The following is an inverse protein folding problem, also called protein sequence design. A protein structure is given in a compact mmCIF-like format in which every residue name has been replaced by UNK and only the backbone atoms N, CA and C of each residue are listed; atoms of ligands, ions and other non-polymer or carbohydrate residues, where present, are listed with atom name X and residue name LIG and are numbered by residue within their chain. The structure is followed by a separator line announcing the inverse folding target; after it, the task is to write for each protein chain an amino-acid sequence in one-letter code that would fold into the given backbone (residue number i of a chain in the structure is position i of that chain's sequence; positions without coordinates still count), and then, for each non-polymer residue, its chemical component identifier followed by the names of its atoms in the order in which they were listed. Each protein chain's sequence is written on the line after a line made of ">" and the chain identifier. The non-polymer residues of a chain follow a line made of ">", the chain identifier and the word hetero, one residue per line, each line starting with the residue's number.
data_IF_572418511951
#
_entry.id   IF_572418511951
#
_cell.length_a   1.000
_cell.length_b   1.000
_cell.length_c   1.000
_cell.angle_alpha   90.00
_cell.angle_beta   90.00
_cell.angle_gamma   90.00
#
_symmetry.space_group_name_H-M   'P 1'
#
loop_
_entity.id
_entity.type
_entity.pdbx_description
1 polymer ?
#
# COMPACT_ATOMS: atom_id res chain seq x y z
N UNK A 1 66.94 -26.43 -19.17
CA UNK A 1 66.66 -25.52 -18.79
C UNK A 1 64.98 -25.41 -19.37
N UNK A 2 64.58 -26.57 -18.22
CA UNK A 2 62.92 -26.63 -18.26
C UNK A 2 62.44 -25.47 -17.65
N UNK A 3 61.56 -24.62 -18.76
CA UNK A 3 60.93 -23.36 -18.62
C UNK A 3 59.23 -24.25 -17.33
N UNK A 4 59.55 -23.50 -16.26
CA UNK A 4 57.96 -23.87 -15.57
C UNK A 4 57.10 -23.03 -15.87
N UNK A 5 55.75 -23.32 -17.16
CA UNK A 5 54.84 -22.86 -17.43
C UNK A 5 54.46 -22.02 -16.01
N UNK A 6 54.21 -21.30 -15.91
CA UNK A 6 53.03 -19.98 -14.84
C UNK A 6 51.85 -21.21 -15.37
N UNK A 7 51.44 -21.83 -14.17
CA UNK A 7 49.97 -22.86 -14.50
C UNK A 7 48.81 -21.35 -14.18
N UNK A 8 48.21 -21.17 -15.75
CA UNK A 8 47.42 -20.21 -15.42
C UNK A 8 45.90 -20.86 -15.24
N UNK A 9 45.71 -21.75 -14.95
CA UNK A 9 44.35 -22.54 -14.56
C UNK A 9 43.66 -21.55 -13.08
N UNK A 10 44.20 -20.26 -12.66
CA UNK A 10 43.68 -19.72 -11.55
C UNK A 10 42.32 -19.53 -12.11
N UNK A 11 41.49 -19.93 -11.36
CA UNK A 11 40.23 -19.59 -11.67
C UNK A 11 39.34 -18.59 -11.08
N UNK A 12 39.45 -17.04 -11.24
CA UNK A 12 38.88 -16.50 -10.27
C UNK A 12 37.58 -16.18 -10.10
N UNK A 13 37.01 -17.28 -11.18
CA UNK A 13 35.80 -17.48 -10.55
C UNK A 13 34.76 -18.14 -9.42
N UNK A 14 35.72 -19.62 -9.20
CA UNK A 14 35.48 -20.53 -8.37
C UNK A 14 35.82 -19.69 -6.97
N UNK A 15 36.66 -19.03 -6.82
CA UNK A 15 37.26 -18.50 -5.16
C UNK A 15 36.39 -17.37 -5.54
N UNK A 16 35.71 -16.67 -6.01
CA UNK A 16 34.77 -15.63 -6.15
C UNK A 16 33.63 -16.03 -5.47
N UNK A 17 32.99 -16.83 -5.97
CA UNK A 17 31.39 -17.42 -6.14
C UNK A 17 31.24 -18.15 -4.58
N UNK A 18 32.48 -18.74 -4.00
CA UNK A 18 32.76 -19.04 -2.58
C UNK A 18 31.92 -18.20 -1.92
N UNK A 19 32.89 -16.93 -1.49
CA UNK A 19 32.58 -15.51 -1.00
C UNK A 19 31.52 -15.01 -1.26
N UNK A 20 30.73 -15.25 -2.68
CA UNK A 20 29.57 -14.17 -2.87
C UNK A 20 28.77 -15.52 -2.50
N UNK A 21 28.57 -16.89 -3.09
CA UNK A 21 27.53 -17.43 -3.04
C UNK A 21 27.30 -17.42 -1.41
N UNK A 22 27.97 -17.37 -0.39
CA UNK A 22 28.13 -16.88 1.13
C UNK A 22 27.26 -15.89 1.16
N UNK A 23 27.59 -14.77 0.56
CA UNK A 23 27.53 -13.01 1.13
C UNK A 23 25.61 -12.92 0.02
N UNK A 24 25.65 -13.90 -0.75
CA UNK A 24 24.22 -13.86 -1.79
C UNK A 24 22.99 -14.66 -1.14
N UNK A 25 23.45 -15.60 -0.44
CA UNK A 25 22.72 -16.83 0.06
C UNK A 25 22.86 -16.21 1.40
N UNK A 26 22.89 -15.10 1.76
CA UNK A 26 22.60 -14.15 2.86
C UNK A 26 20.80 -14.15 3.04
N UNK A 27 19.97 -14.55 3.79
CA UNK A 27 18.61 -14.41 4.21
C UNK A 27 18.46 -13.10 3.71
N UNK A 28 16.72 -12.42 2.74
CA UNK A 28 17.01 -11.65 2.16
C UNK A 28 17.04 -10.62 3.93
N UNK A 29 17.72 -9.59 3.53
CA UNK A 29 17.65 -8.95 5.24
C UNK A 29 15.89 -8.32 5.79
N UNK A 30 15.78 -8.63 6.82
CA UNK A 30 14.59 -8.59 7.24
C UNK A 30 13.82 -6.80 6.95
N UNK A 31 12.86 -6.94 6.89
CA UNK A 31 12.25 -5.64 6.68
C UNK A 31 12.72 -4.82 8.00
N UNK A 32 12.14 -5.23 9.14
CA UNK A 32 12.23 -4.49 10.38
C UNK A 32 13.33 -5.60 11.36
N UNK A 33 14.08 -5.25 11.86
CA UNK A 33 14.94 -5.95 12.70
C UNK A 33 14.77 -5.90 14.12
N UNK A 34 13.72 -5.11 14.81
CA UNK A 34 13.02 -4.84 15.88
C UNK A 34 11.89 -3.97 15.72
N UNK A 35 11.28 -4.27 17.46
CA UNK A 35 9.49 -4.37 17.30
C UNK A 35 9.70 -2.27 17.30
N UNK A 36 10.58 -1.67 18.02
CA UNK A 36 10.76 -0.34 17.44
C UNK A 36 10.47 -0.36 16.19
N UNK A 37 11.18 -0.32 14.87
CA UNK A 37 11.48 -0.43 14.17
C UNK A 37 9.83 -0.36 13.04
N UNK A 38 9.30 -1.20 13.61
CA UNK A 38 7.33 -1.44 13.20
C UNK A 38 6.57 -0.18 13.66
N UNK A 39 7.00 0.10 15.56
CA UNK A 39 6.09 0.96 16.21
C UNK A 39 6.61 1.96 15.14
N UNK A 40 7.61 2.25 15.01
CA UNK A 40 8.44 3.70 13.63
C UNK A 40 7.57 3.46 11.98
N UNK A 41 7.42 2.39 11.68
CA UNK A 41 6.84 2.22 11.11
C UNK A 41 5.32 2.70 10.74
N UNK A 42 4.41 2.20 11.68
CA UNK A 42 3.01 3.10 12.35
C UNK A 42 3.08 4.15 12.64
N UNK A 43 3.61 4.52 13.32
CA UNK A 43 3.78 6.37 13.31
C UNK A 43 3.79 7.20 11.97
N UNK A 44 4.57 6.55 11.10
CA UNK A 44 4.90 6.54 9.71
C UNK A 44 3.99 6.59 8.70
N UNK A 45 2.99 5.55 8.95
CA UNK A 45 1.55 5.11 8.71
C UNK A 45 0.67 5.96 8.97
N UNK A 46 0.54 6.44 10.49
CA UNK A 46 -0.57 7.48 11.10
C UNK A 46 -0.17 8.69 10.08
N UNK A 47 1.29 9.53 10.40
CA UNK A 47 1.55 10.82 9.57
C UNK A 47 1.18 10.83 7.92
N UNK A 48 0.90 9.61 7.60
CA UNK A 48 0.47 9.62 6.06
C UNK A 48 -0.97 10.36 5.90
N UNK A 49 -2.12 10.02 7.16
CA UNK A 49 -3.68 10.79 7.21
C UNK A 49 -3.30 11.94 7.26
N UNK A 50 -2.32 12.84 8.64
CA UNK A 50 -2.18 13.92 8.81
C UNK A 50 -1.75 14.48 7.13
N UNK A 51 -0.10 14.34 6.61
CA UNK A 51 0.43 14.93 5.86
C UNK A 51 -0.47 14.97 4.30
N UNK A 52 -1.52 13.63 4.16
CA UNK A 52 -2.36 13.76 3.31
C UNK A 52 -3.66 14.51 3.24
N UNK A 53 -4.22 15.64 3.84
CA UNK A 53 -4.89 17.35 4.51
C UNK A 53 -4.99 17.64 3.67
N UNK A 54 -4.36 17.62 2.33
CA UNK A 54 -4.87 18.05 0.92
C UNK A 54 -5.75 17.52 0.02
N UNK A 55 -5.51 16.32 -0.23
CA UNK A 55 -6.20 15.49 -0.80
C UNK A 55 -7.72 15.21 0.17
N UNK A 56 -7.16 15.03 1.43
CA UNK A 56 -8.92 14.78 2.46
C UNK A 56 -9.94 15.63 1.99
N UNK A 57 -9.06 17.27 2.24
CA UNK A 57 -10.30 18.18 2.64
C UNK A 57 -10.25 18.99 1.01
N UNK A 58 -9.03 19.10 0.15
CA UNK A 58 -9.18 19.97 -0.91
C UNK A 58 -9.77 18.75 -2.15
N UNK A 59 -8.74 17.90 -2.17
CA UNK A 59 -8.50 16.93 -3.63
C UNK A 59 -9.66 16.46 -3.72
N UNK A 60 -10.76 15.75 -2.62
CA UNK A 60 -12.02 15.15 -2.70
C UNK A 60 -13.12 15.82 -2.92
N UNK A 61 -12.89 17.56 -2.78
CA UNK A 61 -14.02 18.55 -3.03
C UNK A 61 -14.00 18.72 -4.64
N UNK A 62 -12.92 18.98 -5.14
CA UNK A 62 -12.69 19.68 -6.59
C UNK A 62 -12.57 18.52 -7.15
N UNK A 63 -12.21 17.33 -7.39
CA UNK A 63 -12.42 15.59 -7.81
C UNK A 63 -14.00 15.59 -7.68
N UNK A 64 -14.97 15.76 -6.70
CA UNK A 64 -16.11 15.22 -6.48
C UNK A 64 -17.36 16.38 -6.66
N UNK A 65 -17.25 17.35 -5.66
CA UNK A 65 -18.31 18.39 -5.86
C UNK A 65 -18.29 19.48 -6.87
N UNK A 66 -17.22 20.05 -7.38
CA UNK A 66 -16.36 21.20 -8.27
C UNK A 66 -16.74 19.84 -10.37
N UNK A 67 -16.16 19.16 -10.07
CA UNK A 67 -16.54 18.46 -11.37
C UNK A 67 -17.85 18.02 -11.17
N UNK A 68 -18.52 17.29 -10.59
CA UNK A 68 -20.17 17.56 -10.82
C UNK A 68 -21.12 18.65 -10.64
N UNK A 69 -20.74 19.62 -10.86
CA UNK A 69 -21.29 21.27 -10.95
C UNK A 69 -21.99 21.24 -9.13
N UNK A 70 -21.45 20.73 -8.54
CA UNK A 70 -22.17 21.13 -7.06
C UNK A 70 -21.40 22.27 -6.28
N UNK A 71 -20.12 22.36 -6.98
CA UNK A 71 -19.33 23.74 -6.50
C UNK A 71 -18.64 24.33 -7.55
N UNK A 72 -18.08 25.55 -6.87
CA UNK A 72 -17.60 26.30 -7.83
C UNK A 72 -15.82 26.01 -7.56
N UNK A 73 -14.90 25.86 -8.06
CA UNK A 73 -13.65 25.57 -7.59
C UNK A 73 -13.21 27.39 -7.33
N UNK A 74 -13.43 28.58 -7.61
CA UNK A 74 -13.44 29.83 -6.91
C UNK A 74 -11.54 30.29 -7.10
N UNK A 75 -11.39 29.59 -8.36
CA UNK A 75 -9.89 30.24 -8.55
C UNK A 75 -9.55 30.04 -10.22
N UNK A 76 -8.66 30.77 -10.97
CA UNK A 76 -7.68 30.80 -12.05
C UNK A 76 -7.56 29.76 -12.54
N UNK A 77 -6.85 29.23 -11.75
CA UNK A 77 -5.23 27.77 -11.20
C UNK A 77 -5.56 27.15 -12.01
N UNK A 78 -4.76 26.47 -13.27
CA UNK A 78 -4.77 26.20 -14.49
C UNK A 78 -4.89 24.38 -14.01
N UNK A 79 -4.59 24.18 -12.94
CA UNK A 79 -4.46 22.69 -12.75
C UNK A 79 -5.95 22.32 -11.78
N UNK A 80 -6.58 23.53 -11.37
CA UNK A 80 -8.08 23.06 -10.72
C UNK A 80 -9.22 23.69 -12.05
N UNK A 81 -9.04 24.37 -12.57
CA UNK A 81 -9.89 24.52 -13.63
C UNK A 81 -10.67 23.71 -14.30
N UNK A 82 -9.56 22.96 -14.86
CA UNK A 82 -10.29 21.34 -15.57
C UNK A 82 -11.18 20.82 -14.89
N UNK A 83 -11.28 20.60 -13.49
CA UNK A 83 -12.39 19.81 -12.78
C UNK A 83 -13.08 20.76 -12.93
N UNK A 84 -13.48 22.17 -13.66
CA UNK A 84 -15.07 22.72 -13.11
C UNK A 84 -15.52 22.50 -14.52
N UNK A 85 -14.35 22.61 -15.31
CA UNK A 85 -14.90 22.72 -17.27
C UNK A 85 -14.17 21.18 -17.53
N UNK A 86 -14.68 19.71 -16.70
CA UNK A 86 -14.61 18.82 -17.27
C UNK A 86 -13.59 18.66 -18.52
N UNK A 87 -12.27 19.48 -18.36
CA UNK A 87 -11.10 19.19 -19.48
C UNK A 87 -10.28 18.80 -18.30
N UNK A 88 -10.02 17.56 -17.65
CA UNK A 88 -9.25 17.17 -17.07
C UNK A 88 -8.32 16.30 -17.85
N UNK A 89 -7.19 16.37 -18.00
CA UNK A 89 -6.01 15.77 -18.50
C UNK A 89 -5.16 14.73 -17.70
N UNK A 90 -4.68 14.36 -18.23
CA UNK A 90 -3.84 12.75 -17.43
C UNK A 90 -2.53 13.39 -17.03
N UNK A 91 -2.07 14.70 -17.50
CA UNK A 91 -0.92 15.46 -16.93
C UNK A 91 -1.25 16.18 -15.93
N UNK A 92 -2.22 16.55 -15.85
CA UNK A 92 -2.90 17.14 -14.20
C UNK A 92 -1.31 17.03 -13.04
N UNK A 93 -1.32 18.18 -12.52
CA UNK A 93 -0.60 18.08 -11.46
C UNK A 93 -1.09 17.45 -10.16
N UNK A 94 -2.41 17.85 -9.56
CA UNK A 94 -3.34 17.44 -9.04
C UNK A 94 -3.54 15.69 -9.25
N UNK A 95 -3.70 15.32 -9.87
CA UNK A 95 -4.29 13.91 -10.19
C UNK A 95 -2.47 13.10 -10.33
N UNK A 96 -1.78 13.30 -10.70
CA UNK A 96 -0.31 13.15 -10.78
C UNK A 96 0.53 12.65 -9.41
N UNK A 97 -0.16 13.74 -8.65
CA UNK A 97 0.56 14.05 -6.90
C UNK A 97 -0.25 13.08 -6.30
N UNK A 98 -1.44 12.89 -6.59
CA UNK A 98 -2.44 12.21 -5.73
C UNK A 98 -1.81 10.33 -6.06
N UNK A 99 -1.79 10.35 -7.19
CA UNK A 99 -1.32 9.01 -7.64
C UNK A 99 0.12 8.21 -7.08
N UNK A 100 1.16 9.46 -7.34
CA UNK A 100 2.33 8.71 -6.35
C UNK A 100 2.37 8.86 -5.22
N UNK A 101 1.66 9.56 -4.28
CA UNK A 101 1.37 9.44 -3.10
C UNK A 101 0.12 8.34 -2.71
N UNK A 102 -0.14 7.98 -3.33
CA UNK A 102 -0.73 6.59 -2.66
C UNK A 102 -0.41 5.36 -2.89
N UNK A 103 0.53 5.88 -4.06
CA UNK A 103 1.34 4.45 -4.20
C UNK A 103 2.22 4.07 -2.94
N UNK A 104 3.00 5.46 -2.86
CA UNK A 104 3.61 5.24 -2.00
C UNK A 104 3.30 4.87 -0.24
N UNK A 105 1.63 5.18 -0.56
CA UNK A 105 1.16 4.78 1.13
C UNK A 105 1.00 3.85 1.06
N UNK A 106 0.28 2.71 -0.15
CA UNK A 106 0.41 1.53 -0.21
C UNK A 106 1.51 0.64 -0.11
N UNK A 107 2.62 1.17 -0.39
CA UNK A 107 4.48 0.48 -0.10
C UNK A 107 4.46 0.45 1.36
N UNK A 108 4.34 1.64 2.10
CA UNK A 108 4.17 1.70 3.61
C UNK A 108 3.57 0.69 4.19
N UNK A 109 2.12 0.51 3.67
CA UNK A 109 1.17 -0.56 4.64
C UNK A 109 1.59 -2.04 4.20
N UNK A 110 2.40 -1.78 2.76
CA UNK A 110 2.68 -3.86 2.56
C UNK A 110 4.27 -3.91 3.10
N UNK A 111 5.26 -2.81 3.68
CA UNK A 111 6.36 -2.76 4.39
C UNK A 111 5.57 -3.27 5.90
N UNK A 112 4.91 -2.74 6.48
CA UNK A 112 4.34 -3.40 7.77
C UNK A 112 3.76 -4.50 7.63
N UNK A 113 2.83 -4.98 6.46
CA UNK A 113 2.24 -6.26 6.58
C UNK A 113 2.77 -7.39 6.84
N UNK A 114 4.28 -7.54 5.52
CA UNK A 114 5.05 -7.94 5.19
C UNK A 114 6.36 -8.81 6.35
N UNK A 115 6.66 -7.00 6.66
CA UNK A 115 8.05 -7.04 7.55
C UNK A 115 7.14 -7.73 8.59
N UNK A 116 6.23 -7.70 9.22
CA UNK A 116 5.50 -7.97 10.64
C UNK A 116 5.62 -9.79 10.79
N UNK A 117 5.45 -10.51 9.45
CA UNK A 117 5.39 -11.58 8.80
C UNK A 117 6.90 -11.99 9.24
N UNK A 118 7.72 -10.95 9.05
CA UNK A 118 9.34 -11.70 9.19
C UNK A 118 9.58 -11.54 10.70
N UNK A 119 9.30 -10.83 11.31
CA UNK A 119 9.74 -10.55 12.49
C UNK A 119 9.48 -11.37 13.44
N UNK A 120 10.13 -12.28 13.78
CA UNK A 120 9.90 -13.26 14.98
C UNK A 120 9.76 -12.56 16.57
N UNK A 121 10.63 -11.38 16.52
CA UNK A 121 10.32 -11.15 17.89
C UNK A 121 9.11 -10.29 18.24
N UNK A 122 7.87 -10.46 17.37
CA UNK A 122 6.64 -10.20 17.51
C UNK A 122 5.74 -11.21 18.45
N UNK A 123 4.74 -10.70 19.39
CA UNK A 123 4.08 -11.89 19.59
C UNK A 123 2.49 -11.57 18.49
N UNK A 124 2.13 -13.24 18.72
CA UNK A 124 1.20 -13.00 17.59
C UNK A 124 -0.15 -11.96 17.59
N UNK A 125 -0.21 -11.62 18.78
CA UNK A 125 -1.68 -10.31 19.34
C UNK A 125 -0.87 -8.99 19.12
N UNK A 126 0.43 -9.16 18.89
CA UNK A 126 1.26 -7.54 18.27
C UNK A 126 1.23 -7.56 16.59
N UNK A 127 1.54 -8.83 16.06
CA UNK A 127 1.48 -9.13 14.86
C UNK A 127 0.19 -8.62 14.73
N UNK A 128 -1.04 -9.21 14.87
CA UNK A 128 -2.22 -8.84 14.69
C UNK A 128 -3.13 -7.64 14.91
N UNK A 129 -2.23 -6.80 15.89
CA UNK A 129 -2.78 -5.38 15.99
C UNK A 129 -1.93 -4.60 14.84
N UNK A 130 -0.99 -4.74 14.44
CA UNK A 130 -0.01 -3.62 13.89
C UNK A 130 -0.60 -4.21 11.66
N UNK A 131 -0.60 -5.47 11.77
CA UNK A 131 -1.12 -6.06 10.18
C UNK A 131 -2.49 -5.74 10.06
N UNK A 132 -3.39 -5.35 10.45
CA UNK A 132 -5.01 -5.07 11.00
C UNK A 132 -5.28 -3.89 10.37
N UNK A 133 -4.45 -3.00 11.39
CA UNK A 133 -4.20 -1.36 10.96
C UNK A 133 -3.79 -1.13 9.53
N UNK A 134 -2.86 -1.74 8.91
CA UNK A 134 -2.04 -1.37 7.86
C UNK A 134 -2.64 -2.14 6.52
N UNK A 135 -3.47 -3.02 6.95
CA UNK A 135 -4.48 -3.52 6.23
C UNK A 135 -5.67 -2.73 5.90
N UNK A 136 -6.21 -2.29 7.27
CA UNK A 136 -7.72 -1.14 6.97
C UNK A 136 -7.12 0.41 6.20
N UNK A 137 -5.47 0.36 6.31
CA UNK A 137 -5.20 2.03 5.94
C UNK A 137 -5.49 2.08 4.32
N UNK A 138 -4.27 0.57 4.24
CA UNK A 138 -4.03 0.45 2.81
C UNK A 138 -5.71 0.38 1.48
N UNK A 139 -6.43 -0.37 2.68
CA UNK A 139 -7.82 -0.66 2.35
C UNK A 139 -8.27 0.63 1.28
N UNK A 140 -8.18 1.91 2.68
CA UNK A 140 -8.70 3.00 2.48
C UNK A 140 -8.03 3.44 1.30
N UNK A 141 -7.02 3.51 1.00
CA UNK A 141 -5.69 3.88 -0.04
C UNK A 141 -6.56 3.43 -1.13
N UNK A 142 -6.67 2.15 -1.72
CA UNK A 142 -7.15 1.29 -2.87
C UNK A 142 -8.81 2.00 -2.80
N UNK A 143 -9.55 1.90 -1.74
CA UNK A 143 -10.66 2.42 -1.84
C UNK A 143 -10.91 3.64 -2.98
N UNK A 144 -9.96 5.07 -2.47
CA UNK A 144 -10.29 5.96 -2.72
C UNK A 144 -9.33 5.79 -4.49
N UNK A 145 -8.47 4.75 -4.63
CA UNK A 145 -7.82 4.68 -5.92
C UNK A 145 -8.81 4.32 -7.11
N UNK A 146 -9.22 3.29 -6.82
CA UNK A 146 -10.69 2.51 -7.67
C UNK A 146 -11.64 3.89 -7.95
N UNK A 147 -12.22 4.71 -7.25
CA UNK A 147 -13.05 5.36 -7.48
C UNK A 147 -12.93 6.81 -8.20
N UNK A 148 -11.23 7.01 -7.84
CA UNK A 148 -10.72 8.45 -8.62
C UNK A 148 -10.43 7.75 -10.24
N UNK A 149 -9.65 6.77 -10.64
CA UNK A 149 -9.08 5.86 -11.73
C UNK A 149 -9.28 4.64 -12.34
N UNK A 150 -10.08 4.09 -11.60
CA UNK A 150 -10.72 2.90 -12.02
C UNK A 150 -9.83 1.80 -11.68
N UNK A 151 -8.97 1.67 -12.91
CA UNK A 151 -8.05 0.51 -13.12
C UNK A 151 -6.48 1.25 -12.36
N UNK A 152 -6.21 0.42 -11.66
CA UNK A 152 -4.62 0.98 -11.19
C UNK A 152 -3.58 -0.71 -10.28
N UNK A 153 -2.56 -0.59 -10.27
CA UNK A 153 -1.74 -1.42 -10.11
C UNK A 153 -2.32 -2.07 -8.36
N UNK A 154 -2.67 -3.25 -8.30
CA UNK A 154 -3.15 -3.44 -6.72
C UNK A 154 -1.84 -4.37 -5.77
N UNK A 155 -0.94 -3.49 -5.34
CA UNK A 155 0.43 -3.73 -4.91
C UNK A 155 0.22 -4.60 -3.90
N UNK A 156 0.65 -5.46 -3.43
CA UNK A 156 0.45 -6.21 -2.20
C UNK A 156 1.25 -6.57 -1.13
N UNK A 157 2.87 -6.42 -2.05
CA UNK A 157 4.06 -7.01 -2.08
C UNK A 157 4.95 -5.94 -1.90
N UNK A 158 6.09 -6.40 -1.44
CA UNK A 158 7.30 -5.39 -0.95
C UNK A 158 8.39 -6.00 -2.07
N UNK A 159 8.92 -4.89 -2.97
CA UNK A 159 10.30 -5.02 -3.83
C UNK A 159 11.27 -5.46 -3.37
N UNK A 160 12.11 -6.17 -3.30
CA UNK A 160 13.55 -6.79 -3.50
C UNK A 160 14.73 -5.72 -3.69
N UNK A 161 15.87 -5.76 -3.63
CA UNK A 161 16.94 -5.37 -3.98
C UNK A 161 16.97 -6.28 -5.63
N UNK A 162 16.68 -5.25 -6.65
CA UNK A 162 17.53 -5.62 -8.44
C UNK A 162 18.86 -5.21 -8.09
N UNK A 163 19.28 -7.09 -8.31
CA UNK A 163 20.77 -7.96 -8.41
C UNK A 163 20.38 -7.92 -9.92
N UNK A 164 22.07 -8.44 -10.35
CA UNK A 164 22.29 -9.23 -11.98
C UNK A 164 21.65 -10.07 -12.13
N UNK A 165 21.35 -10.67 -11.13
CA UNK A 165 20.86 -12.23 -11.05
C UNK A 165 19.30 -12.05 -11.05
N UNK A 166 18.65 -11.27 -10.40
CA UNK A 166 17.24 -11.14 -10.40
C UNK A 166 16.73 -10.23 -10.97
N UNK A 167 17.22 -9.70 -11.76
CA UNK A 167 16.78 -8.37 -12.62
C UNK A 167 15.27 -8.93 -13.18
N UNK A 168 15.51 -9.85 -14.10
CA UNK A 168 14.23 -10.54 -14.81
C UNK A 168 12.98 -10.80 -14.58
N UNK A 169 12.97 -11.57 -13.14
CA UNK A 169 12.15 -11.50 -11.66
C UNK A 169 11.82 -10.39 -11.14
N UNK A 170 12.49 -9.71 -10.73
CA UNK A 170 12.61 -8.52 -9.82
C UNK A 170 11.97 -7.22 -10.88
N UNK A 171 12.03 -6.92 -11.88
CA UNK A 171 11.94 -5.71 -12.81
C UNK A 171 10.30 -5.75 -13.12
N UNK A 172 9.64 -6.76 -13.05
CA UNK A 172 8.49 -6.65 -13.01
C UNK A 172 7.11 -5.96 -12.07
N UNK A 173 8.31 -6.35 -11.03
CA UNK A 173 7.44 -6.04 -9.86
C UNK A 173 7.69 -4.58 -9.29
N UNK A 174 8.45 -4.15 -10.15
CA UNK A 174 8.53 -2.14 -10.26
C UNK A 174 8.12 -2.08 -11.18
N UNK A 175 7.34 -2.46 -12.18
CA UNK A 175 6.47 -2.19 -13.40
C UNK A 175 4.94 -2.68 -13.15
N UNK A 176 4.98 -3.13 -11.86
CA UNK A 176 3.02 -4.30 -12.47
C UNK A 176 2.60 -3.92 -13.12
N UNK A 177 1.90 -4.10 -14.34
CA UNK A 177 0.45 -3.98 -15.08
C UNK A 177 -0.24 -3.56 -14.01
N UNK A 178 -1.61 -2.35 -14.89
CA UNK A 178 -2.83 -1.95 -14.03
C UNK A 178 -3.94 -3.45 -13.77
N UNK A 179 -4.16 -3.27 -12.83
CA UNK A 179 -5.40 -4.35 -12.18
C UNK A 179 -6.91 -3.93 -12.43
N UNK A 180 -7.42 -4.99 -12.94
CA UNK A 180 -9.16 -4.50 -13.41
C UNK A 180 -9.60 -3.73 -11.81
N UNK A 181 -10.30 -2.90 -11.98
CA UNK A 181 -11.59 -2.59 -10.83
C UNK A 181 -11.76 -3.36 -9.63
N UNK A 182 -12.31 -4.72 -10.62
CA UNK A 182 -12.65 -6.14 -9.79
C UNK A 182 -12.33 -6.12 -8.63
N UNK A 183 -10.52 -6.56 -9.36
CA UNK A 183 -9.65 -7.24 -8.77
C UNK A 183 -9.21 -6.12 -7.28
N UNK A 184 -9.07 -4.79 -7.92
CA UNK A 184 -9.30 -3.68 -6.87
C UNK A 184 -9.92 -4.18 -6.05
N UNK A 185 -11.02 -4.07 -6.02
CA UNK A 185 -12.18 -4.30 -5.20
C UNK A 185 -12.06 -5.45 -4.39
N UNK A 186 -11.82 -6.93 -4.95
CA UNK A 186 -11.71 -7.82 -4.36
C UNK A 186 -10.54 -7.80 -3.54
N UNK A 187 -9.30 -7.34 -3.64
CA UNK A 187 -8.26 -7.04 -2.41
C UNK A 187 -8.64 -5.89 -1.43
N UNK A 188 -9.99 -4.57 -1.84
CA UNK A 188 -9.65 -4.03 -0.34
C UNK A 188 -10.94 -4.60 0.47
N UNK A 189 -11.93 -5.86 -0.04
CA UNK A 189 -12.80 -6.62 0.20
C UNK A 189 -11.88 -7.45 1.40
N UNK A 190 -11.09 -7.82 0.68
CA UNK A 190 -10.13 -9.09 1.35
C UNK A 190 -9.37 -8.10 2.75
N UNK A 191 -8.65 -7.29 2.53
CA UNK A 191 -7.81 -6.43 3.76
C UNK A 191 -9.06 -6.22 4.47
N UNK A 192 -9.49 -5.77 4.34
CA UNK A 192 -11.20 -4.70 5.23
C UNK A 192 -11.80 -6.46 6.57
N UNK A 193 -12.11 -7.21 5.56
CA UNK A 193 -12.60 -8.70 5.98
C UNK A 193 -11.74 -9.37 6.95
N UNK A 194 -10.47 -9.61 6.29
CA UNK A 194 -9.44 -9.99 7.22
C UNK A 194 -9.13 -8.83 8.95
N UNK A 195 -8.94 -7.61 8.60
CA UNK A 195 -9.13 -7.08 9.68
C UNK A 195 -10.50 -7.18 11.15
N UNK A 196 -11.42 -7.44 10.16
CA UNK A 196 -12.47 -7.36 10.86
C UNK A 196 -12.49 -8.76 11.72
N UNK A 197 -12.27 -10.03 11.34
CA UNK A 197 -11.99 -11.38 11.75
C UNK A 197 -10.88 -11.40 12.74
N UNK A 198 -9.73 -10.55 12.46
CA UNK A 198 -8.92 -11.11 13.28
C UNK A 198 -9.08 -10.67 14.75
N UNK A 199 -9.04 -11.27 15.57
CA UNK A 199 -9.39 -10.69 17.27
C UNK A 199 -8.34 -10.05 17.89
N UNK A 200 -6.71 -9.58 16.89
CA UNK A 200 -5.86 -8.85 18.08
C UNK A 200 -5.98 -7.07 17.03
N UNK A 201 -7.37 -7.24 16.55
CA UNK A 201 -7.59 -6.13 15.92
C UNK A 201 -7.94 -4.87 16.45
N UNK A 202 -7.90 -3.51 16.89
CA UNK A 202 -8.28 -2.90 17.87
C UNK A 202 -9.60 -2.80 17.90
N UNK A 203 -9.98 -2.46 19.08
CA UNK A 203 -11.50 -1.80 19.20
C UNK A 203 -12.08 -0.52 19.34
N UNK A 204 -13.02 -0.32 19.79
CA UNK A 204 -13.44 1.21 19.92
C UNK A 204 -13.09 1.75 21.33
N UNK A 205 -12.77 0.98 22.43
CA UNK A 205 -12.73 1.12 23.19
C UNK A 205 -11.14 1.72 24.26
N UNK A 206 -10.54 2.31 22.96
CA UNK A 206 -8.94 3.00 22.93
C UNK A 206 -9.37 4.90 23.09
N UNK A 207 -9.35 4.99 23.92
CA UNK A 207 -9.08 6.57 24.26
C UNK A 207 -7.85 7.25 23.23
N UNK A 208 -7.34 6.61 22.36
CA UNK A 208 -6.80 7.39 21.23
C UNK A 208 -7.97 7.22 19.94
N UNK A 209 -8.12 7.66 19.13
CA UNK A 209 -9.32 8.51 18.11
C UNK A 209 -8.01 8.31 17.10
N UNK A 210 -7.16 8.25 17.20
CA UNK A 210 -6.20 8.03 15.68
C UNK A 210 -5.96 6.31 15.26
N UNK A 211 -6.10 5.44 16.07
CA UNK A 211 -6.05 4.20 15.99
C UNK A 211 -7.19 3.51 14.72
N UNK A 212 -6.64 2.56 14.03
CA UNK A 212 -7.74 1.98 13.18
C UNK A 212 -8.23 0.99 13.41
N UNK A 213 -9.27 0.93 13.94
CA UNK A 213 -10.84 -0.53 14.73
C UNK A 213 -10.86 -1.28 13.48
N UNK A 214 -11.63 -2.12 14.77
CA UNK A 214 -12.46 -2.94 14.04
C UNK A 214 -13.74 -2.32 13.07
N UNK A 215 -14.39 -0.93 13.82
CA UNK A 215 -14.86 -0.68 13.38
C UNK A 215 -15.22 0.39 12.46
N UNK A 216 -13.84 1.13 12.52
CA UNK A 216 -13.35 1.44 10.79
C UNK A 216 -13.27 0.60 9.89
N UNK A 217 -12.57 -0.40 9.63
CA UNK A 217 -12.99 -1.60 8.49
C UNK A 217 -14.13 -1.50 8.16
N UNK A 218 -14.98 -2.43 9.21
CA UNK A 218 -16.70 -2.12 9.09
C UNK A 218 -17.44 -1.28 8.19
N UNK A 219 -16.96 0.11 8.88
CA UNK A 219 -17.82 1.21 8.19
C UNK A 219 -17.28 1.27 6.58
N UNK A 220 -15.80 0.86 6.79
CA UNK A 220 -15.51 1.02 5.60
C UNK A 220 -16.22 -0.16 4.41
N UNK A 221 -16.39 -1.62 5.09
CA UNK A 221 -17.05 -2.39 4.06
C UNK A 221 -18.37 -2.32 3.99
N UNK A 222 -19.21 -1.67 4.90
CA UNK A 222 -20.69 -0.93 4.76
C UNK A 222 -20.35 -0.08 3.30
N UNK A 223 -19.35 0.71 2.95
CA UNK A 223 -18.91 1.95 2.25
C UNK A 223 -18.61 1.08 0.79
N UNK A 224 -18.18 0.19 0.88
CA UNK A 224 -17.33 -0.56 -0.12
C UNK A 224 -19.04 -1.54 -0.84
N UNK A 225 -19.01 -2.04 -0.10
CA UNK A 225 -20.23 -2.63 -0.24
C UNK A 225 -21.58 -2.14 -1.27
N UNK A 226 -21.97 -0.70 -0.60
CA UNK A 226 -22.52 0.46 -1.23
C UNK A 226 -22.42 0.89 -2.44
N UNK A 227 -21.30 0.56 -3.23
CA UNK A 227 -20.87 0.98 -4.30
C UNK A 227 -21.16 0.66 -5.81
N UNK A 228 -21.29 1.05 -6.58
CA UNK A 228 -22.09 0.70 -7.69
C UNK A 228 -21.69 -0.64 -8.30
N UNK A 229 -20.59 -0.68 -8.47
CA UNK A 229 -20.02 -2.23 -8.80
C UNK A 229 -20.37 -3.25 -8.09
N UNK A 230 -20.64 -3.33 -6.88
CA UNK A 230 -20.71 -4.17 -5.27
C UNK A 230 -22.59 -4.38 -5.67
N UNK A 231 -22.77 -3.38 -4.97
CA UNK A 231 -24.18 -3.06 -4.38
C UNK A 231 -25.01 -4.03 -3.74
N UNK A 232 -24.09 -4.37 -2.63
CA UNK A 232 -24.41 -5.90 -1.91
C UNK A 232 -25.35 -5.08 -0.84
N UNK A 233 -26.47 -4.83 -0.44
CA UNK A 233 -27.23 -4.54 0.14
C UNK A 233 -27.37 -4.49 1.51
N UNK A 234 -27.32 -6.29 1.28
CA UNK A 234 -27.29 -7.34 2.62
C UNK A 234 -26.24 -6.70 3.17
N UNK A 235 -25.15 -6.94 2.47
CA UNK A 235 -23.46 -7.08 3.81
C UNK A 235 -23.65 -5.63 3.90
N UNK A 236 -23.91 -4.47 3.11
CA UNK A 236 -24.14 -3.19 4.15
C UNK A 236 -25.15 -2.89 5.33
N UNK A 237 -26.05 -3.65 5.19
CA UNK A 237 -26.80 -3.80 6.70
C UNK A 237 -26.16 -4.15 7.70
N UNK A 238 -25.85 -5.63 7.33
CA UNK A 238 -24.71 -6.46 8.51
C UNK A 238 -23.87 -5.46 8.83
N UNK A 239 -23.06 -4.23 7.97
CA UNK A 239 -21.70 -4.72 8.82
C UNK A 239 -21.93 -3.05 9.10
N UNK A 240 -22.75 -2.31 8.60
CA UNK A 240 -23.72 -1.12 9.36
C UNK A 240 -24.48 -0.85 10.96
N UNK A 241 -25.38 -2.75 11.13
CA UNK A 241 -25.77 -2.96 12.41
C UNK A 241 -24.62 -3.42 13.55
N UNK A 242 -23.23 -3.72 13.15
CA UNK A 242 -22.14 -4.12 13.88
C UNK A 242 -21.31 -3.14 14.48
N UNK A 243 -21.69 -1.70 14.24
CA UNK A 243 -20.84 -0.57 14.20
C UNK A 243 -21.31 -0.28 15.49
#
# INVERSE_FOLDING_TARGET
>A
MTATSCDLDYNPVDTYSDVTEGVNKTDEKPIFNSVQDVETSMVTLHKKFRDRQEHWYVDKLLIGDAHSDNAYAGTTGAEVVPYETNSIEGSNSVLKRDWDRFLGDIAVANRIIVGCDQLKALSESERGKYQSQAKIFRAMVMFDMVRLWGNFPVITTVGGDITEDNVEEMYPTYFPPQNTAEEAYAQIEKDLTEAVENPNTPTNDTSDKSILTKSVARAMLAKVYAEKPLRDYAKVIKYADEL
#
